data_IF_407888548888
#
_entry.id   IF_407888548888
#
_cell.length_a   1.000
_cell.length_b   1.000
_cell.length_c   1.000
_cell.angle_alpha   90.00
_cell.angle_beta   90.00
_cell.angle_gamma   90.00
#
_symmetry.space_group_name_H-M   'P 1'
#
loop_
_entity.id
_entity.type
_entity.pdbx_description
1 polymer ?
#
# COMPACT_ATOMS: atom_id res chain seq x y z
N UNK A 1 -17.18 9.78 3.77
CA UNK A 1 -16.93 9.16 4.37
C UNK A 1 -15.43 8.99 4.44
N UNK A 2 -14.17 9.21 4.95
CA UNK A 2 -12.70 9.12 4.81
C UNK A 2 -12.33 8.12 5.00
N UNK A 3 -12.10 6.83 3.26
CA UNK A 3 -11.14 5.84 3.01
C UNK A 3 -9.95 6.22 3.90
N UNK A 4 -9.50 5.87 3.95
CA UNK A 4 -8.25 5.80 4.08
C UNK A 4 -7.48 4.50 3.54
N UNK A 5 -5.80 4.56 2.69
CA UNK A 5 -5.38 3.50 2.51
C UNK A 5 -4.53 3.06 3.46
N UNK A 6 -4.02 1.80 3.53
CA UNK A 6 -3.46 1.22 4.33
C UNK A 6 -1.97 0.45 3.67
N UNK A 7 -0.71 0.26 3.74
CA UNK A 7 0.30 -0.64 3.48
C UNK A 7 1.08 -1.45 4.04
N UNK A 8 0.51 -2.62 4.38
CA UNK A 8 1.28 -4.20 5.39
C UNK A 8 2.88 -3.92 5.13
N UNK A 9 3.71 -3.07 6.09
CA UNK A 9 5.28 -3.20 5.55
C UNK A 9 5.54 -4.27 5.44
N UNK A 10 5.18 -5.44 6.38
CA UNK A 10 5.98 -6.09 6.33
C UNK A 10 5.70 -7.31 5.17
N UNK A 11 4.50 -7.48 4.53
CA UNK A 11 5.04 -8.01 3.02
C UNK A 11 4.88 -7.11 1.97
N UNK A 12 4.87 -5.94 2.15
CA UNK A 12 5.41 -5.13 1.50
C UNK A 12 7.38 -5.03 0.53
N UNK A 13 7.38 -5.40 -0.45
CA UNK A 13 8.69 -5.43 -1.66
C UNK A 13 9.39 -4.50 -1.67
N UNK A 14 8.48 -3.18 -1.57
CA UNK A 14 9.30 -1.90 -2.09
C UNK A 14 9.10 -2.02 -3.85
N UNK A 15 8.21 -2.43 -4.43
CA UNK A 15 8.73 -2.48 -5.81
C UNK A 15 7.72 -1.19 -6.57
N UNK A 16 7.36 -0.11 -5.73
CA UNK A 16 7.54 1.26 -6.09
C UNK A 16 6.45 1.24 -7.11
N UNK A 17 4.97 0.47 -7.31
CA UNK A 17 4.28 0.95 -8.32
C UNK A 17 3.47 1.76 -7.98
N UNK A 18 2.70 1.19 -5.93
CA UNK A 18 1.95 2.16 -5.74
C UNK A 18 2.37 3.91 -5.74
N UNK A 19 3.21 4.39 -5.30
CA UNK A 19 4.46 5.76 -5.47
C UNK A 19 4.13 5.90 -7.20
N UNK A 20 4.22 5.04 -8.29
CA UNK A 20 3.78 5.92 -9.21
C UNK A 20 2.64 5.87 -9.89
N UNK A 21 1.13 5.25 -8.94
CA UNK A 21 -0.22 5.29 -9.72
C UNK A 21 -0.61 6.37 -8.57
N UNK A 22 -0.06 6.67 -7.16
CA UNK A 22 -0.51 7.47 -6.90
C UNK A 22 0.34 7.90 -5.65
N UNK A 23 1.62 8.90 -6.37
CA UNK A 23 2.60 9.46 -5.81
C UNK A 23 2.35 10.57 -4.68
N UNK A 24 0.68 11.30 -4.62
CA UNK A 24 0.49 12.07 -3.42
C UNK A 24 -0.10 11.31 -2.46
N UNK A 25 -0.04 9.67 -2.45
CA UNK A 25 -0.85 9.27 -1.10
C UNK A 25 0.08 8.46 -0.80
N UNK A 26 0.69 7.68 -1.54
CA UNK A 26 2.09 6.48 -1.55
C UNK A 26 3.38 7.05 -1.44
N UNK A 27 3.99 7.34 -0.36
CA UNK A 27 5.66 7.32 -0.31
C UNK A 27 6.20 6.89 -0.74
N UNK A 28 7.22 6.48 -1.21
CA UNK A 28 8.66 5.15 -1.17
C UNK A 28 9.57 5.94 0.00
N UNK A 29 9.72 5.21 0.90
CA UNK A 29 10.96 5.31 1.89
C UNK A 29 12.19 4.93 1.24
N UNK A 30 13.38 6.28 0.60
CA UNK A 30 14.00 5.40 0.17
C UNK A 30 15.51 5.04 1.57
N UNK A 31 15.58 3.88 1.74
CA UNK A 31 16.98 3.43 1.85
C UNK A 31 17.46 4.48 3.22
N UNK A 32 16.62 3.79 4.61
CA UNK A 32 17.38 4.93 5.81
C UNK A 32 18.33 3.81 6.20
N UNK A 33 19.32 4.33 6.50
CA UNK A 33 20.61 3.54 6.92
C UNK A 33 21.03 3.28 8.36
N UNK A 34 19.92 3.65 9.20
CA UNK A 34 19.66 3.34 10.21
C UNK A 34 18.32 2.01 10.61
N UNK A 35 18.26 1.91 9.58
CA UNK A 35 16.62 0.57 9.87
C UNK A 35 16.43 -0.24 8.68
N UNK A 36 16.28 -1.51 8.63
CA UNK A 36 16.87 -2.47 7.55
C UNK A 36 15.26 -2.41 6.84
N UNK A 37 14.35 -1.22 6.89
CA UNK A 37 13.62 -1.52 6.71
C UNK A 37 13.43 -0.68 4.65
N UNK A 38 14.36 -1.97 3.65
CA UNK A 38 14.62 -1.56 2.58
C UNK A 38 13.17 -1.39 2.02
N UNK A 39 13.21 -0.06 1.20
CA UNK A 39 12.51 0.22 -0.27
C UNK A 39 10.73 0.37 0.61
N UNK A 40 10.40 0.11 1.91
CA UNK A 40 8.85 -0.21 1.95
C UNK A 40 7.94 1.00 1.49
N UNK A 41 6.82 1.05 0.88
CA UNK A 41 5.91 2.29 0.79
C UNK A 41 5.02 2.30 2.27
N UNK A 42 4.66 3.24 2.70
CA UNK A 42 3.86 4.01 3.33
C UNK A 42 3.10 5.09 2.96
N UNK A 43 1.99 5.41 3.68
CA UNK A 43 0.69 5.69 3.32
C UNK A 43 0.91 7.38 3.86
N UNK A 44 0.54 8.27 3.30
CA UNK A 44 0.73 10.12 4.09
C UNK A 44 -0.76 9.96 4.57
N UNK A 45 -0.84 10.55 5.54
CA UNK A 45 -1.75 10.71 6.34
C UNK A 45 -2.56 11.58 6.33
N UNK A 46 -1.73 12.48 5.33
CA UNK A 46 -2.44 14.20 5.34
C UNK A 46 -2.93 14.28 3.90
N UNK A 47 -2.29 13.49 3.21
CA UNK A 47 -3.15 13.37 1.74
C UNK A 47 -4.91 13.16 1.72
N UNK A 48 -5.18 13.76 0.40
CA UNK A 48 -6.48 13.68 0.00
C UNK A 48 -6.85 12.11 -0.47
N UNK A 49 -7.25 11.16 0.58
CA UNK A 49 -7.58 10.11 -0.11
C UNK A 49 -8.39 9.40 -1.06
N UNK A 50 -9.66 10.42 -0.66
CA UNK A 50 -11.19 10.50 -1.11
C UNK A 50 -10.89 10.79 -2.65
N UNK A 51 -10.04 12.33 -2.60
CA UNK A 51 -10.06 12.71 -4.12
C UNK A 51 -9.18 12.20 -5.37
N UNK A 52 -8.07 11.10 -4.53
CA UNK A 52 -7.79 10.10 -5.34
C UNK A 52 -8.05 8.58 -5.04
N UNK A 53 -9.25 8.58 -4.75
CA UNK A 53 -9.94 7.10 -4.78
C UNK A 53 -9.66 6.22 -5.85
N UNK A 54 -9.86 6.25 -6.85
CA UNK A 54 -9.48 6.40 -8.08
C UNK A 54 -7.84 5.31 -8.26
N UNK A 55 -7.14 5.95 -8.18
CA UNK A 55 -5.71 5.98 -8.24
C UNK A 55 -5.17 4.94 -7.10
N UNK A 56 -5.89 5.17 -6.26
CA UNK A 56 -5.43 4.56 -5.00
C UNK A 56 -6.13 3.10 -5.87
N UNK A 57 -7.33 2.79 -6.11
CA UNK A 57 -7.80 1.83 -6.19
C UNK A 57 -7.07 0.88 -7.68
N UNK A 58 -6.76 2.09 -8.26
CA UNK A 58 -5.33 1.19 -9.00
C UNK A 58 -4.30 0.29 -8.53
N UNK A 59 -3.86 1.50 -7.83
CA UNK A 59 -2.89 1.08 -7.18
C UNK A 59 -2.62 -0.40 -6.25
N UNK A 60 -4.08 -0.54 -5.35
CA UNK A 60 -4.46 -2.16 -5.01
C UNK A 60 -4.52 -3.14 -5.86
N UNK A 61 -4.81 -2.56 -7.06
CA UNK A 61 -4.93 -4.06 -8.32
C UNK A 61 -3.61 -4.27 -8.88
N UNK A 62 -2.74 -3.28 -8.91
CA UNK A 62 -1.92 -3.36 -9.53
C UNK A 62 -0.66 -4.00 -8.76
N UNK A 63 -0.63 -4.09 -7.18
CA UNK A 63 0.20 -4.61 -5.91
C UNK A 63 0.32 -5.94 -6.32
N UNK A 64 1.64 -6.04 -6.63
CA UNK A 64 1.94 -7.50 -6.86
C UNK A 64 1.95 -8.76 -5.69
N UNK A 65 2.10 -7.80 -4.47
CA UNK A 65 1.78 -8.87 -3.64
C UNK A 65 0.82 -8.37 -2.69
N UNK A 66 0.09 -7.54 -3.35
CA UNK A 66 -1.47 -6.77 -2.42
C UNK A 66 -0.93 -6.70 -1.21
N UNK A 67 -0.44 -6.23 -0.59
CA UNK A 67 0.39 -5.39 0.72
C UNK A 67 -0.59 -3.97 0.96
N UNK A 68 -1.76 -3.70 -0.09
CA UNK A 68 -2.07 -2.29 0.13
C UNK A 68 -3.64 -2.83 -0.15
N UNK A 69 -4.39 -2.32 1.30
CA UNK A 69 -5.85 -2.42 1.75
C UNK A 69 -6.20 -1.06 2.42
N UNK A 70 -7.93 -0.88 1.95
CA UNK A 70 -8.88 0.32 2.18
C UNK A 70 -8.52 0.22 3.98
N UNK A 71 -8.22 1.24 5.03
CA UNK A 71 -8.38 1.31 5.98
C UNK A 71 -9.85 1.25 6.76
N UNK A 72 -10.72 0.63 6.96
CA UNK A 72 -11.79 0.27 7.14
C UNK A 72 -12.81 -0.93 6.88
N UNK A 73 -12.41 -1.72 5.83
CA UNK A 73 -12.87 -2.97 5.02
C UNK A 73 -11.95 -4.07 5.64
N UNK A 74 -12.29 -4.92 6.79
CA UNK A 74 -11.59 -5.86 6.63
C UNK A 74 -12.06 -6.59 5.60
N UNK A 75 -11.10 -6.52 4.61
CA UNK A 75 -10.43 -7.74 3.87
C UNK A 75 -9.36 -7.96 4.81
N UNK A 76 -9.07 -9.20 4.88
CA UNK A 76 -9.30 -10.88 4.79
C UNK A 76 -8.56 -10.99 3.57
N UNK A 77 -7.16 -11.02 3.07
CA UNK A 77 -6.30 -11.46 2.48
C UNK A 77 -7.05 -13.10 3.14
N UNK A 78 -8.24 -13.70 2.41
CA UNK A 78 -7.77 -15.35 2.21
C UNK A 78 -6.61 -15.49 2.02
N UNK A 79 -5.21 -16.35 2.93
CA UNK A 79 -4.20 -17.16 2.55
C UNK A 79 -4.93 -18.48 2.33
N UNK A 80 -5.25 -18.37 0.71
CA UNK A 80 -5.92 -19.42 0.08
C UNK A 80 -4.46 -20.26 -0.57
N UNK A 81 -3.82 -20.57 0.19
CA UNK A 81 -2.46 -21.89 -0.75
C UNK A 81 -2.39 -22.16 0.81
N UNK A 82 -3.09 -23.56 0.97
CA UNK A 82 -2.66 -24.62 1.93
C UNK A 82 -3.55 -25.81 1.50
N UNK A 83 -2.91 -26.41 0.20
CA UNK A 83 -2.78 -27.43 -0.79
C UNK A 83 -3.30 -28.59 0.01
N UNK A 84 -3.79 -29.22 -0.44
CA UNK A 84 -4.94 -31.17 -0.80
C UNK A 84 -3.55 -32.05 0.27
#
# INVERSE_FOLDING_TARGET
MARKAFVDRNTCIGCSVCNHEAPSVFVELRQDPEHNDDFKSFVDENSDHEAVADKVGEAIAKCPVQCISWKGTKAAVAQSEGKA
#
